data_IF_562720673098
#
_entry.id   IF_562720673098
#
_cell.length_a   1.000
_cell.length_b   1.000
_cell.length_c   1.000
_cell.angle_alpha   90.00
_cell.angle_beta   90.00
_cell.angle_gamma   90.00
#
_symmetry.space_group_name_H-M   'P 1'
#
loop_
_entity.id
_entity.type
_entity.pdbx_description
1 polymer ?
#
# COMPACT_ATOMS: atom_id res chain seq x y z
N UNK A 1 -24.28 -1.47 -3.59
CA UNK A 1 -23.13 -0.56 -3.86
C UNK A 1 -22.46 -1.31 -2.40
N UNK A 2 -20.80 -1.45 -1.85
CA UNK A 2 -20.80 -1.69 -1.32
C UNK A 2 -19.39 -0.83 -0.31
N UNK A 3 -19.52 -0.41 0.69
CA UNK A 3 -18.15 0.45 0.72
C UNK A 3 -17.10 -0.34 1.78
N UNK A 4 -15.71 -0.36 1.69
CA UNK A 4 -14.77 -0.14 2.76
C UNK A 4 -13.95 0.74 3.02
N UNK A 5 -13.65 0.88 4.18
CA UNK A 5 -12.61 1.81 3.98
C UNK A 5 -11.47 1.12 5.36
N UNK A 6 -10.06 1.37 5.21
CA UNK A 6 -9.34 0.60 6.18
C UNK A 6 -7.95 1.76 6.29
N UNK A 7 -7.48 1.43 7.43
CA UNK A 7 -6.35 2.35 7.99
C UNK A 7 -5.26 1.28 8.50
N UNK A 8 -4.25 1.28 8.12
CA UNK A 8 -2.96 0.53 8.46
C UNK A 8 -2.24 1.22 8.73
N UNK A 9 -0.92 1.02 10.02
CA UNK A 9 0.11 1.58 10.58
C UNK A 9 1.36 0.02 10.67
N UNK A 10 2.09 0.55 10.05
CA UNK A 10 3.11 -0.65 9.63
C UNK A 10 4.40 -0.27 9.90
N UNK A 11 5.24 -1.23 10.42
CA UNK A 11 6.43 -0.88 11.50
C UNK A 11 6.87 -2.19 10.91
N UNK A 12 8.42 -2.29 10.22
CA UNK A 12 9.59 -3.28 10.52
C UNK A 12 9.75 -4.29 11.65
N UNK A 13 9.77 -5.21 11.42
CA UNK A 13 10.09 -6.00 13.17
C UNK A 13 11.62 -6.38 13.29
N UNK A 14 12.66 -5.69 12.21
CA UNK A 14 14.02 -6.02 12.63
C UNK A 14 14.80 -4.36 11.87
N UNK A 15 15.57 -4.10 12.67
CA UNK A 15 16.17 -3.01 12.10
C UNK A 15 17.32 -3.47 10.86
N UNK A 16 17.85 -4.35 11.27
CA UNK A 16 18.67 -5.05 10.19
C UNK A 16 18.31 -5.59 8.97
N UNK A 17 16.53 -5.34 8.52
CA UNK A 17 16.17 -5.73 7.92
C UNK A 17 15.58 -4.54 6.91
N UNK A 18 15.57 -4.76 5.74
CA UNK A 18 14.75 -4.17 4.26
C UNK A 18 13.52 -4.10 3.82
N UNK A 19 12.89 -3.56 3.06
CA UNK A 19 11.44 -3.96 2.66
C UNK A 19 11.70 -4.47 1.30
N UNK A 20 10.93 -5.55 0.82
CA UNK A 20 10.85 -6.21 -0.14
C UNK A 20 9.27 -6.02 -0.85
N UNK A 21 9.52 -6.06 -2.36
CA UNK A 21 8.81 -5.85 -2.90
C UNK A 21 7.74 -7.58 -3.04
N UNK A 22 6.30 -7.75 -3.41
CA UNK A 22 6.15 -9.08 -3.62
C UNK A 22 6.63 -10.77 -4.39
N UNK A 23 7.45 -9.86 -5.05
CA UNK A 23 8.61 -10.96 -6.11
C UNK A 23 9.71 -11.21 -4.91
N UNK A 24 9.90 -10.34 -4.01
CA UNK A 24 10.88 -11.14 -3.06
C UNK A 24 12.44 -10.22 -3.20
N UNK A 25 12.19 -8.89 -4.11
CA UNK A 25 13.30 -7.70 -4.65
C UNK A 25 13.54 -6.42 -3.43
N UNK A 26 14.36 -6.59 -3.62
CA UNK A 26 14.20 -5.54 -1.85
C UNK A 26 14.15 -3.96 -2.78
N UNK A 27 13.41 -3.21 -2.14
CA UNK A 27 12.95 -1.58 -3.01
C UNK A 27 13.53 -0.90 -1.65
N UNK A 28 13.73 -0.97 -0.64
CA UNK A 28 14.76 -0.42 0.67
C UNK A 28 15.83 -0.94 1.36
N UNK A 29 16.72 -1.24 0.67
CA UNK A 29 18.14 -1.35 1.84
C UNK A 29 17.96 -0.38 2.86
N UNK A 30 18.08 -1.18 3.77
CA UNK A 30 18.82 -0.63 4.84
C UNK A 30 20.19 -1.21 4.92
N UNK A 31 21.12 0.24 4.87
CA UNK A 31 22.50 0.71 4.65
C UNK A 31 23.41 0.25 6.60
N UNK A 32 22.30 -0.32 7.31
CA UNK A 32 22.91 -0.17 8.81
C UNK A 32 22.99 1.10 9.90
N UNK A 33 22.57 1.99 9.27
CA UNK A 33 22.49 3.35 10.06
C UNK A 33 20.88 3.90 10.12
N UNK A 34 20.32 3.15 9.38
CA UNK A 34 18.44 3.51 9.33
C UNK A 34 18.05 2.77 10.99
N UNK A 35 17.87 3.43 12.22
CA UNK A 35 17.33 3.11 13.57
C UNK A 35 15.68 3.11 13.42
N UNK A 36 15.45 3.47 12.31
CA UNK A 36 13.91 3.87 12.37
C UNK A 36 13.09 2.39 12.20
N UNK A 37 12.03 2.36 12.88
CA UNK A 37 11.10 1.25 12.40
C UNK A 37 9.67 1.45 11.75
N UNK A 38 9.11 2.60 11.59
CA UNK A 38 7.95 3.06 11.24
C UNK A 38 8.26 3.03 9.68
N UNK A 39 7.27 2.38 8.93
CA UNK A 39 7.34 2.26 7.65
C UNK A 39 6.55 3.57 7.33
N UNK A 40 5.55 3.30 7.53
CA UNK A 40 4.28 4.22 7.13
C UNK A 40 2.84 4.04 7.59
N UNK A 41 1.62 5.45 7.36
CA UNK A 41 0.01 4.53 7.32
C UNK A 41 -0.17 4.56 5.97
N UNK A 42 -1.25 3.58 6.17
CA UNK A 42 -2.06 3.32 4.49
C UNK A 42 -3.24 3.47 5.16
N UNK A 43 -4.25 4.31 3.77
CA UNK A 43 -5.25 4.61 4.30
C UNK A 43 -5.69 3.91 2.71
N UNK A 44 -6.95 3.34 2.91
CA UNK A 44 -8.09 2.42 1.52
C UNK A 44 -9.49 2.66 1.86
N UNK A 45 -9.76 3.24 0.18
CA UNK A 45 -11.41 3.09 0.10
C UNK A 45 -11.26 2.40 -0.59
N UNK A 46 -12.36 1.04 -0.92
CA UNK A 46 -12.81 -0.08 -1.87
C UNK A 46 -14.41 0.14 -2.08
N UNK A 47 -14.60 0.48 -3.63
CA UNK A 47 -15.88 0.58 -3.68
C UNK A 47 -16.38 -0.94 -4.45
N UNK A 48 -17.29 -1.46 -4.07
CA UNK A 48 -18.02 -2.95 -4.78
C UNK A 48 -19.34 -2.90 -5.37
N UNK A 49 -19.77 -2.57 -6.89
CA UNK A 49 -20.37 -2.75 -7.22
C UNK A 49 -21.40 -4.09 -8.36
N UNK A 50 -22.30 -4.66 -7.56
CA UNK A 50 -22.46 -5.59 -9.12
C UNK A 50 -23.91 -4.61 -9.78
N UNK A 51 -23.45 -4.67 -10.85
CA UNK A 51 -24.52 -3.66 -11.74
C UNK A 51 -25.39 -4.39 -12.12
N UNK A 52 -25.16 -6.04 -12.55
CA UNK A 52 -26.47 -6.92 -12.75
C UNK A 52 -25.58 -8.46 -12.33
N UNK A 53 -26.00 -9.41 -12.60
CA UNK A 53 -26.33 -10.53 -12.40
C UNK A 53 -24.64 -11.17 -13.25
N UNK A 54 -24.54 -10.43 -14.14
CA UNK A 54 -23.45 -10.83 -15.03
C UNK A 54 -21.76 -9.95 -14.40
N UNK A 55 -22.17 -8.51 -14.76
CA UNK A 55 -21.38 -7.50 -14.39
C UNK A 55 -20.96 -7.05 -13.12
N UNK A 56 -19.84 -6.95 -13.09
CA UNK A 56 -19.44 -6.22 -11.31
C UNK A 56 -18.42 -5.40 -11.94
N UNK A 57 -18.54 -4.35 -11.21
CA UNK A 57 -17.48 -3.40 -10.87
C UNK A 57 -16.72 -3.19 -9.68
N UNK A 58 -15.26 -3.31 -9.62
CA UNK A 58 -14.75 -2.60 -8.02
C UNK A 58 -13.64 -1.15 -8.29
N UNK A 59 -13.54 -0.67 -7.29
CA UNK A 59 -12.47 0.41 -7.28
C UNK A 59 -12.09 0.08 -6.59
N UNK A 60 -10.72 0.36 -6.08
CA UNK A 60 -9.82 0.48 -5.02
C UNK A 60 -9.18 1.89 -5.22
N UNK A 61 -9.01 2.79 -3.94
CA UNK A 61 -8.32 3.67 -4.17
C UNK A 61 -7.34 3.62 -2.56
N UNK A 62 -5.38 4.50 -2.56
CA UNK A 62 -5.32 4.23 -1.48
C UNK A 62 -4.62 5.27 -1.68
N UNK A 63 -4.22 5.93 -0.60
CA UNK A 63 -2.68 6.70 -0.19
C UNK A 63 -2.13 6.13 0.83
N UNK A 64 -0.86 6.38 0.48
CA UNK A 64 0.16 5.81 1.51
C UNK A 64 1.25 7.12 1.77
N UNK A 65 1.28 7.24 3.50
CA UNK A 65 1.76 8.35 3.93
C UNK A 65 3.25 7.63 4.47
N UNK A 66 4.26 8.10 4.04
CA UNK A 66 6.36 7.30 4.34
C UNK A 66 5.84 8.03 5.47
N UNK A 67 6.51 6.99 6.42
CA UNK A 67 6.83 6.98 7.52
C UNK A 67 8.90 7.55 7.83
N UNK A 68 9.13 7.21 9.11
CA UNK A 68 10.37 7.95 9.38
C UNK A 68 11.70 7.35 8.46
N UNK A 69 11.14 5.81 8.31
CA UNK A 69 11.59 4.41 7.69
C UNK A 69 12.34 5.08 6.16
N UNK A 70 11.04 5.24 5.62
CA UNK A 70 11.42 5.60 3.97
C UNK A 70 11.97 6.99 4.31
N UNK A 71 11.72 7.97 4.62
CA UNK A 71 12.09 9.43 4.89
C UNK A 71 13.77 9.19 4.64
N UNK A 72 13.80 9.01 5.73
CA UNK A 72 16.00 8.72 5.96
C UNK A 72 16.24 7.70 5.10
N UNK A 73 15.39 6.65 4.17
CA UNK A 73 16.44 5.83 3.30
C UNK A 73 16.14 5.90 2.05
N UNK A 74 15.64 7.61 1.24
CA UNK A 74 14.95 7.84 -0.06
C UNK A 74 15.62 9.54 -0.16
N UNK A 75 15.76 9.95 -1.07
CA UNK A 75 16.05 11.59 -1.18
C UNK A 75 14.42 12.10 -1.50
N UNK A 76 13.35 11.55 -2.26
CA UNK A 76 12.40 12.87 -2.74
C UNK A 76 11.34 11.81 -2.65
N UNK A 77 10.21 12.46 -3.02
CA UNK A 77 8.82 12.24 -2.82
C UNK A 77 8.40 10.32 -2.65
N UNK A 78 7.92 10.89 -1.28
CA UNK A 78 7.28 9.31 -0.60
C UNK A 78 6.00 8.89 -0.16
N UNK A 79 5.60 9.69 -0.63
CA UNK A 79 4.11 9.75 -0.46
C UNK A 79 3.56 9.17 -1.64
N UNK A 80 2.32 7.98 -1.99
CA UNK A 80 2.02 7.19 -2.86
C UNK A 80 0.66 7.20 -2.75
N UNK A 81 0.25 7.12 -3.99
CA UNK A 81 -1.74 7.27 -4.46
C UNK A 81 -1.36 5.63 -5.42
N UNK A 82 -2.08 5.47 -5.13
CA UNK A 82 -2.61 3.71 -6.04
C UNK A 82 -3.95 4.11 -6.43
N UNK A 83 -4.48 3.84 -7.21
CA UNK A 83 -6.10 3.33 -7.59
C UNK A 83 -5.76 2.33 -8.95
N UNK A 84 -7.20 1.43 -8.51
CA UNK A 84 -7.23 0.38 -9.25
C UNK A 84 -8.60 -0.08 -9.63
N UNK A 85 -9.10 -0.22 -10.71
CA UNK A 85 -10.39 -0.34 -11.06
C UNK A 85 -10.83 -1.69 -12.04
N UNK A 86 -11.65 -2.54 -11.65
CA UNK A 86 -11.88 -4.16 -11.73
C UNK A 86 -13.35 -4.11 -12.71
N UNK A 87 -13.49 -4.07 -13.88
CA UNK A 87 -14.91 -4.56 -14.18
C UNK A 87 -14.56 -6.32 -14.64
N UNK A 88 -15.37 -7.21 -13.64
CA UNK A 88 -15.82 -8.31 -13.97
C UNK A 88 -16.88 -8.86 -14.82
N UNK A 89 -16.84 -9.78 -15.88
CA UNK A 89 -18.21 -10.79 -16.44
C UNK A 89 -18.06 -11.73 -15.91
N UNK A 90 -18.88 -12.70 -15.83
CA UNK A 90 -19.20 -13.74 -15.20
C UNK A 90 -20.45 -14.12 -15.89
N UNK A 91 -20.70 -15.30 -16.93
CA UNK A 91 -21.64 -15.90 -17.58
C UNK A 91 -22.36 -17.16 -16.92
#
# INVERSE_FOLDING_TARGET
>A
VKLKSALAFVWRYSLADGIYNPGGLIIVKDAGYNNHRFVGTQVQQTVAWSLNRYVSLRGIYGHFFAGSYLRNSKPERLDTDFFTALLSFIF
#
